data_IF_663359489464
#
_entry.id   IF_663359489464
#
_cell.length_a   1.000
_cell.length_b   1.000
_cell.length_c   1.000
_cell.angle_alpha   90.00
_cell.angle_beta   90.00
_cell.angle_gamma   90.00
#
_symmetry.space_group_name_H-M   'P 1'
#
loop_
_entity.id
_entity.type
_entity.pdbx_description
1 polymer ?
#
# COMPACT_ATOMS: atom_id res chain seq x y z
N UNK A 1 18.10 -8.06 -29.56
CA UNK A 1 18.88 -9.56 -29.21
C UNK A 1 19.73 -9.48 -30.71
N UNK A 2 21.32 -9.85 -30.37
CA UNK A 2 22.27 -9.38 -31.48
C UNK A 2 22.57 -11.10 -31.94
N UNK A 3 22.05 -11.68 -33.34
CA UNK A 3 22.25 -12.85 -33.97
C UNK A 3 22.87 -12.71 -35.44
N UNK A 4 24.05 -13.06 -35.27
CA UNK A 4 25.26 -13.23 -36.22
C UNK A 4 25.06 -13.88 -36.75
N UNK A 5 24.05 -14.50 -38.22
CA UNK A 5 24.37 -15.34 -39.03
C UNK A 5 25.18 -15.55 -40.03
N UNK A 6 26.45 -14.59 -39.79
CA UNK A 6 27.26 -14.96 -41.07
C UNK A 6 28.73 -15.47 -40.80
N UNK A 7 28.83 -16.09 -39.38
CA UNK A 7 29.59 -16.93 -38.85
C UNK A 7 31.16 -15.69 -38.69
N UNK A 8 31.04 -14.29 -38.61
CA UNK A 8 32.19 -13.50 -38.57
C UNK A 8 31.86 -12.65 -37.30
N UNK A 9 31.92 -12.28 -36.00
CA UNK A 9 32.28 -11.48 -35.56
C UNK A 9 32.11 -11.61 -33.59
N UNK A 10 32.41 -11.45 -32.50
CA UNK A 10 32.40 -11.19 -31.52
C UNK A 10 31.33 -12.55 -30.99
N UNK A 11 29.97 -12.28 -31.22
CA UNK A 11 28.96 -13.16 -30.69
C UNK A 11 29.09 -14.43 -31.12
N UNK A 12 30.21 -15.41 -32.25
CA UNK A 12 30.46 -16.51 -32.79
C UNK A 12 31.44 -17.57 -31.83
N UNK A 13 31.72 -16.63 -30.41
CA UNK A 13 32.47 -17.66 -29.91
C UNK A 13 31.81 -18.67 -29.40
N UNK A 14 32.60 -20.08 -29.55
CA UNK A 14 31.83 -20.85 -28.92
C UNK A 14 32.57 -21.38 -27.74
N UNK A 15 33.44 -20.59 -26.92
CA UNK A 15 34.63 -20.65 -26.02
C UNK A 15 33.39 -20.16 -24.59
N UNK A 16 33.69 -20.37 -23.31
CA UNK A 16 33.20 -19.69 -22.31
C UNK A 16 33.45 -18.58 -22.21
N UNK A 17 33.00 -17.57 -22.31
CA UNK A 17 33.05 -15.90 -21.84
C UNK A 17 32.44 -15.42 -20.76
N UNK A 18 33.29 -14.15 -20.48
CA UNK A 18 32.29 -13.64 -19.39
C UNK A 18 32.00 -12.40 -20.05
N UNK A 19 30.98 -11.99 -20.35
CA UNK A 19 29.65 -10.96 -20.98
C UNK A 19 29.58 -9.60 -20.18
N UNK A 20 29.75 -8.29 -20.08
CA UNK A 20 29.21 -7.20 -18.86
C UNK A 20 28.41 -6.10 -19.87
N UNK A 21 27.56 -6.03 -19.30
CA UNK A 21 26.07 -5.47 -20.36
C UNK A 21 25.44 -4.35 -19.01
N UNK A 22 25.77 -2.96 -19.76
CA UNK A 22 24.95 -1.94 -19.22
C UNK A 22 23.43 -1.85 -19.88
N UNK A 23 22.39 -1.37 -19.05
CA UNK A 23 21.11 -1.39 -19.37
C UNK A 23 20.56 0.01 -18.87
N UNK A 24 20.10 1.27 -20.07
CA UNK A 24 19.77 1.81 -19.90
C UNK A 24 18.43 2.04 -19.91
N UNK A 25 17.07 1.86 -18.78
CA UNK A 25 16.00 2.51 -18.99
C UNK A 25 15.69 3.33 -18.74
N UNK A 26 14.74 4.44 -19.88
CA UNK A 26 14.14 5.28 -19.44
C UNK A 26 12.90 5.55 -18.19
N UNK A 27 13.03 6.68 -17.46
CA UNK A 27 11.99 6.83 -16.43
C UNK A 27 10.84 6.62 -16.63
N UNK A 28 10.69 7.43 -17.94
CA UNK A 28 9.51 7.55 -18.91
C UNK A 28 8.42 6.42 -19.44
N UNK A 29 9.64 5.13 -18.97
CA UNK A 29 8.58 4.08 -19.85
C UNK A 29 8.21 3.15 -18.52
N UNK A 30 9.19 3.57 -16.96
CA UNK A 30 9.15 2.62 -15.59
C UNK A 30 8.14 3.65 -14.94
N UNK A 31 7.76 4.89 -15.50
CA UNK A 31 6.81 5.89 -14.42
C UNK A 31 5.36 5.15 -13.75
N UNK A 32 5.05 4.61 -14.04
CA UNK A 32 3.88 3.40 -13.78
C UNK A 32 4.14 2.43 -13.24
N UNK A 33 5.46 1.49 -13.29
CA UNK A 33 6.46 0.45 -12.59
C UNK A 33 6.76 0.61 -11.44
N UNK A 34 6.32 -0.39 -10.21
CA UNK A 34 6.84 -0.46 -9.39
C UNK A 34 8.44 -0.58 -9.58
N UNK A 35 8.70 -1.53 -10.02
CA UNK A 35 10.00 -2.46 -10.16
C UNK A 35 10.50 -2.90 -11.66
N UNK A 36 11.49 -3.41 -11.47
CA UNK A 36 12.05 -3.98 -13.16
C UNK A 36 13.07 -5.01 -12.57
N UNK A 37 12.96 -5.88 -13.28
CA UNK A 37 13.70 -7.41 -13.33
C UNK A 37 14.43 -7.34 -14.49
N UNK A 38 15.37 -7.21 -14.80
CA UNK A 38 16.77 -7.69 -15.64
C UNK A 38 17.13 -8.91 -15.60
N UNK A 39 17.10 -9.63 -17.03
CA UNK A 39 17.71 -11.04 -16.80
C UNK A 39 18.47 -11.58 -17.87
N UNK A 40 20.03 -12.16 -17.69
CA UNK A 40 20.79 -12.48 -18.56
C UNK A 40 19.96 -13.95 -19.00
N UNK A 41 20.32 -14.13 -20.44
CA UNK A 41 19.98 -15.71 -20.47
C UNK A 41 21.11 -16.22 -21.88
N UNK A 42 20.71 -17.67 -22.13
CA UNK A 42 22.06 -17.78 -23.15
C UNK A 42 20.42 -18.30 -24.32
N UNK A 43 20.92 -18.08 -25.41
CA UNK A 43 20.55 -18.54 -26.37
C UNK A 43 21.15 -20.16 -27.06
N UNK A 44 20.32 -21.22 -27.67
CA UNK A 44 20.54 -22.35 -28.00
C UNK A 44 19.33 -22.14 -29.37
N UNK A 45 20.42 -22.71 -30.68
CA UNK A 45 19.84 -22.75 -31.72
C UNK A 45 18.84 -21.49 -32.16
N UNK A 46 17.56 -21.92 -32.68
CA UNK A 46 16.67 -20.95 -33.07
C UNK A 46 15.53 -20.28 -32.33
N UNK A 47 16.40 -19.44 -31.85
CA UNK A 47 16.18 -18.31 -30.63
C UNK A 47 15.35 -18.64 -29.49
N UNK A 48 15.37 -19.98 -28.86
CA UNK A 48 15.48 -20.44 -27.64
C UNK A 48 16.37 -20.08 -26.24
N UNK A 49 15.74 -19.40 -25.63
CA UNK A 49 15.95 -19.29 -24.17
C UNK A 49 16.48 -20.46 -23.54
N UNK A 50 17.58 -20.76 -23.30
CA UNK A 50 18.42 -22.54 -22.56
C UNK A 50 18.46 -22.32 -21.61
N UNK A 51 19.10 -21.17 -20.88
CA UNK A 51 18.86 -20.59 -19.77
C UNK A 51 19.05 -19.52 -19.13
N UNK A 52 18.70 -19.32 -17.72
CA UNK A 52 18.88 -17.77 -16.99
C UNK A 52 19.54 -17.88 -16.65
N UNK A 53 20.81 -17.17 -16.47
CA UNK A 53 22.33 -17.45 -15.56
C UNK A 53 22.41 -15.90 -15.04
N UNK A 54 21.21 -15.27 -15.27
CA UNK A 54 21.58 -13.92 -13.63
C UNK A 54 20.68 -13.22 -13.48
N UNK A 55 19.90 -12.57 -12.77
CA UNK A 55 18.82 -11.30 -12.86
C UNK A 55 19.52 -10.41 -11.13
N UNK A 56 18.94 -9.26 -12.40
CA UNK A 56 19.01 -7.87 -10.86
C UNK A 56 17.59 -7.62 -10.86
N UNK A 57 17.39 -7.14 -10.29
CA UNK A 57 15.80 -6.32 -9.38
C UNK A 57 16.18 -4.86 -9.15
N UNK A 58 15.46 -3.99 -9.56
CA UNK A 58 15.53 -2.62 -8.60
C UNK A 58 14.24 -1.87 -9.33
N UNK A 59 13.69 -1.09 -7.82
CA UNK A 59 12.47 -0.46 -7.48
C UNK A 59 12.66 0.74 -7.27
N UNK A 60 11.38 1.36 -7.28
CA UNK A 60 11.91 2.83 -7.02
C UNK A 60 11.96 3.25 -5.83
N UNK A 61 12.00 2.72 -4.58
CA UNK A 61 12.37 2.33 -3.29
C UNK A 61 13.37 2.30 -3.04
N UNK A 62 14.58 1.95 -3.82
CA UNK A 62 15.78 1.53 -3.53
C UNK A 62 16.53 2.69 -3.38
N UNK A 63 17.30 2.72 -2.44
CA UNK A 63 18.19 4.11 -1.85
C UNK A 63 19.39 3.89 -2.74
N UNK A 64 19.87 2.80 -2.78
CA UNK A 64 21.17 2.64 -3.71
C UNK A 64 21.35 1.07 -4.26
N UNK A 65 21.83 0.74 -5.57
CA UNK A 65 22.30 -0.01 -6.35
C UNK A 65 20.82 -1.40 -6.54
N UNK A 66 21.12 -2.36 -7.00
CA UNK A 66 20.60 -2.98 -7.15
C UNK A 66 20.23 -4.11 -6.37
N UNK A 67 19.61 -5.24 -6.30
CA UNK A 67 19.37 -6.83 -5.84
C UNK A 67 19.16 -7.56 -6.78
N UNK A 68 20.76 -8.37 -6.52
CA UNK A 68 21.34 -9.40 -7.12
C UNK A 68 19.90 -10.42 -7.02
N UNK A 69 19.56 -11.52 -7.83
CA UNK A 69 18.10 -11.85 -7.95
C UNK A 69 18.10 -13.07 -8.44
N UNK A 70 17.67 -14.53 -7.97
CA UNK A 70 17.37 -15.86 -8.94
C UNK A 70 16.25 -15.06 -9.91
N UNK A 71 17.06 -15.50 -11.48
CA UNK A 71 16.22 -14.96 -12.11
C UNK A 71 14.87 -15.97 -12.60
N UNK A 72 14.52 -16.71 -12.00
CA UNK A 72 13.46 -18.23 -12.15
C UNK A 72 12.64 -17.39 -10.97
N UNK A 73 13.06 -16.57 -10.05
CA UNK A 73 12.19 -16.51 -8.84
C UNK A 73 12.22 -15.02 -8.30
N UNK A 74 12.01 -14.22 -9.40
CA UNK A 74 11.94 -12.50 -9.05
C UNK A 74 10.75 -12.31 -7.39
N UNK A 75 11.48 -11.67 -6.32
CA UNK A 75 10.89 -10.96 -5.56
C UNK A 75 9.38 -9.87 -5.99
N UNK A 76 8.52 -10.21 -5.12
CA UNK A 76 7.21 -9.36 -5.26
C UNK A 76 7.82 -8.00 -5.21
N UNK A 77 7.13 -6.79 -6.17
CA UNK A 77 7.84 -5.52 -6.58
C UNK A 77 7.19 -4.94 -4.45
N UNK A 78 7.90 -4.29 -4.05
CA UNK A 78 7.49 -3.49 -3.12
C UNK A 78 6.57 -2.32 -3.51
N UNK A 79 5.23 -2.61 -2.99
CA UNK A 79 3.64 -1.67 -2.78
C UNK A 79 3.91 -0.37 -2.19
N UNK A 80 4.35 0.65 -2.14
CA UNK A 80 4.62 1.69 -2.05
C UNK A 80 3.10 2.09 -1.88
N UNK A 81 2.58 2.40 -0.90
CA UNK A 81 0.96 3.27 -0.08
C UNK A 81 1.37 4.39 0.61
N UNK A 82 1.05 5.73 0.00
CA UNK A 82 1.00 6.92 0.47
C UNK A 82 -0.33 6.80 0.51
N UNK A 83 -1.19 7.35 1.96
CA UNK A 83 -2.16 7.81 2.88
C UNK A 83 -2.06 9.27 3.25
N UNK A 84 -3.33 9.94 2.89
CA UNK A 84 -3.28 11.26 3.20
C UNK A 84 -5.15 10.86 4.15
N UNK A 85 -5.13 11.44 5.23
CA UNK A 85 -6.14 11.72 6.21
C UNK A 85 -5.92 13.18 6.51
N UNK A 86 -7.41 13.95 6.57
CA UNK A 86 -7.64 15.41 7.35
C UNK A 86 -7.64 15.02 8.46
N UNK A 87 -7.56 16.08 9.36
CA UNK A 87 -8.08 16.42 10.79
C UNK A 87 -9.38 16.30 11.11
N UNK A 88 -10.18 15.25 11.56
CA UNK A 88 -11.66 15.28 11.66
C UNK A 88 -12.07 15.64 12.85
N UNK A 89 -12.70 16.67 12.34
CA UNK A 89 -14.05 17.46 13.38
C UNK A 89 -15.14 17.12 13.72
N UNK A 90 -15.47 16.37 14.38
CA UNK A 90 -16.92 15.81 14.92
C UNK A 90 -17.88 16.51 15.11
N UNK A 91 -17.24 18.11 15.99
CA UNK A 91 -18.15 18.90 16.51
C UNK A 91 -18.74 18.68 17.41
N UNK A 92 -19.62 18.91 17.95
CA UNK A 92 -20.29 18.48 19.22
C UNK A 92 -20.93 17.24 19.29
N UNK A 93 -21.09 17.03 20.33
CA UNK A 93 -21.34 15.21 20.23
C UNK A 93 -22.11 15.36 21.50
N UNK A 94 -23.77 15.38 20.59
CA UNK A 94 -24.74 14.90 21.80
C UNK A 94 -24.59 13.69 22.96
N UNK A 95 -25.49 13.89 24.15
CA UNK A 95 -25.91 12.81 24.73
C UNK A 95 -26.46 11.39 23.98
N UNK A 96 -26.46 10.20 24.07
CA UNK A 96 -26.52 9.06 23.58
C UNK A 96 -25.51 8.32 22.28
N UNK A 97 -26.26 7.87 21.45
CA UNK A 97 -25.27 6.99 20.35
C UNK A 97 -26.00 7.93 19.22
N UNK A 98 -24.55 8.49 18.57
CA UNK A 98 -24.59 9.77 17.23
C UNK A 98 -23.94 9.14 15.95
N UNK A 99 -24.24 9.40 14.98
CA UNK A 99 -23.30 9.03 13.86
C UNK A 99 -23.13 9.96 12.82
N UNK A 100 -21.84 10.52 12.27
CA UNK A 100 -21.39 11.79 11.52
C UNK A 100 -20.70 11.25 10.63
N UNK A 101 -21.48 11.19 9.47
CA UNK A 101 -20.34 11.16 8.25
C UNK A 101 -19.64 12.40 7.49
N UNK A 102 -18.51 12.37 7.21
CA UNK A 102 -17.60 13.30 6.65
C UNK A 102 -18.04 12.91 4.85
N UNK A 103 -18.59 13.86 4.17
CA UNK A 103 -19.27 13.77 3.10
C UNK A 103 -18.33 14.92 2.49
N UNK A 104 -17.66 15.65 3.05
CA UNK A 104 -17.13 16.71 2.01
C UNK A 104 -15.55 15.67 1.26
N UNK A 105 -15.33 15.73 0.38
CA UNK A 105 -14.40 15.78 -0.41
C UNK A 105 -13.03 15.69 0.19
N UNK A 106 -12.66 16.40 0.78
CA UNK A 106 -11.69 17.24 1.62
C UNK A 106 -11.03 15.96 2.71
N UNK A 107 -12.23 15.69 3.72
CA UNK A 107 -12.79 14.37 5.10
C UNK A 107 -12.74 13.24 4.28
N UNK A 108 -12.16 12.69 3.18
CA UNK A 108 -11.70 11.44 2.98
C UNK A 108 -10.47 11.09 3.39
N UNK A 109 -10.24 9.71 3.42
CA UNK A 109 -8.92 8.70 4.16
C UNK A 109 -9.00 8.82 2.31
N UNK A 110 -8.12 8.83 1.98
CA UNK A 110 -6.88 8.31 0.62
C UNK A 110 -6.13 7.38 0.42
N UNK A 111 -5.62 6.16 -0.45
CA UNK A 111 -4.31 6.21 -0.55
C UNK A 111 -4.57 5.99 -1.79
N UNK A 112 -3.12 6.23 -2.27
CA UNK A 112 -2.34 6.39 -2.83
C UNK A 112 -1.26 5.50 -3.72
N UNK A 113 -1.25 4.38 -4.68
CA UNK A 113 -0.27 3.74 -5.05
C UNK A 113 0.03 3.27 -6.65
N UNK A 114 1.16 2.64 -6.82
CA UNK A 114 1.05 2.66 -8.07
C UNK A 114 -0.21 1.10 -8.21
N UNK A 115 -1.30 1.64 -9.29
CA UNK A 115 -2.28 0.76 -9.77
C UNK A 115 -1.91 -0.88 -10.73
N UNK A 116 -0.84 -0.57 -11.29
CA UNK A 116 -0.06 -2.27 -11.53
C UNK A 116 0.09 -3.40 -10.70
N UNK A 117 0.24 -2.91 -8.98
CA UNK A 117 0.89 -3.06 -8.35
C UNK A 117 -0.03 -3.62 -7.28
N UNK A 118 -1.15 -3.42 -7.12
CA UNK A 118 -2.40 -3.59 -6.63
C UNK A 118 -3.50 -4.76 -7.11
N UNK A 119 -3.60 -4.69 -8.64
CA UNK A 119 -4.31 -5.02 -8.83
C UNK A 119 -4.78 -6.57 -8.81
N UNK A 120 -4.30 -7.67 -8.47
CA UNK A 120 -4.47 -8.83 -7.96
C UNK A 120 -4.54 -9.18 -6.43
N UNK A 121 -3.97 -8.03 -5.60
CA UNK A 121 -3.97 -7.96 -4.20
C UNK A 121 -5.21 -7.44 -3.12
N UNK A 122 -5.21 -8.31 -2.15
CA UNK A 122 -6.59 -7.77 -1.30
C UNK A 122 -5.29 -7.17 0.04
N UNK A 123 -6.06 -6.03 0.36
CA UNK A 123 -5.34 -5.25 1.42
C UNK A 123 -6.40 -5.41 2.93
N UNK A 124 -5.34 -5.55 3.63
CA UNK A 124 -6.09 -4.67 5.60
C UNK A 124 -5.85 -3.83 5.67
N UNK A 125 -6.77 -2.87 5.97
CA UNK A 125 -6.92 -1.33 6.63
C UNK A 125 -6.79 -1.79 8.07
N UNK A 126 -6.18 -0.94 9.33
CA UNK A 126 -6.86 -1.17 10.23
C UNK A 126 -6.08 0.40 10.82
N UNK A 127 -6.50 0.19 12.37
CA UNK A 127 -6.03 1.81 12.66
C UNK A 127 -5.92 1.57 14.39
N UNK A 128 -4.84 2.36 14.65
CA UNK A 128 -4.53 2.25 16.46
C UNK A 128 -4.83 3.55 17.05
N UNK A 129 -5.74 3.69 18.09
CA UNK A 129 -6.03 4.90 18.72
C UNK A 129 -4.51 4.87 19.79
N UNK A 130 -4.41 6.28 19.68
CA UNK A 130 -3.55 6.42 20.55
C UNK A 130 -4.29 6.80 21.96
N UNK A 131 -5.17 6.47 22.19
CA UNK A 131 -5.80 6.61 23.66
C UNK A 131 -6.02 5.09 24.05
N UNK A 132 -5.74 3.82 23.40
CA UNK A 132 -6.57 2.65 23.22
C UNK A 132 -7.69 2.28 22.50
N UNK A 133 -7.93 0.90 22.68
CA UNK A 133 -9.29 0.78 22.88
C UNK A 133 -10.01 -0.18 23.59
N UNK A 134 -11.33 -0.27 23.67
CA UNK A 134 -12.29 -1.19 24.55
C UNK A 134 -12.69 -2.46 23.65
N UNK A 135 -12.86 -3.20 23.70
CA UNK A 135 -13.23 -4.37 22.50
C UNK A 135 -13.01 -3.67 20.68
N UNK A 136 -14.05 -3.17 20.86
CA UNK A 136 -14.51 -2.86 19.23
C UNK A 136 -14.43 -1.28 19.40
N UNK A 137 -13.78 -0.58 19.88
CA UNK A 137 -14.22 0.96 20.08
C UNK A 137 -13.18 1.39 20.27
N UNK A 138 -12.38 2.45 19.55
CA UNK A 138 -11.53 3.50 20.33
C UNK A 138 -11.84 4.45 21.22
N UNK A 139 -10.78 5.53 21.76
CA UNK A 139 -11.21 6.10 23.05
C UNK A 139 -10.88 7.44 22.60
N UNK A 140 -12.14 8.63 22.14
CA UNK A 140 -11.77 9.65 22.36
C UNK A 140 -11.37 9.97 23.90
N UNK A 141 -11.07 11.47 24.19
CA UNK A 141 -10.39 11.56 25.44
C UNK A 141 -10.36 12.76 26.23
N UNK A 142 -10.61 13.22 26.97
CA UNK A 142 -10.71 14.39 27.10
C UNK A 142 -9.62 15.14 27.76
N UNK A 143 -9.72 16.36 27.08
CA UNK A 143 -7.91 16.95 27.24
C UNK A 143 -7.85 17.69 28.59
N UNK A 144 -8.85 17.87 29.44
CA UNK A 144 -8.66 18.37 30.45
C UNK A 144 -8.82 17.69 32.00
N UNK A 145 -9.37 16.21 31.57
CA UNK A 145 -9.73 15.03 32.84
C UNK A 145 -9.73 13.70 31.93
N UNK A 146 -8.39 13.34 32.10
CA UNK A 146 -7.98 11.95 31.21
C UNK A 146 -8.98 10.45 31.49
N UNK A 147 -9.81 10.90 32.71
CA UNK A 147 -10.64 9.86 32.69
C UNK A 147 -11.67 9.69 31.94
N UNK A 148 -12.15 10.81 31.48
CA UNK A 148 -13.15 10.95 30.75
C UNK A 148 -13.18 10.22 29.42
N UNK A 149 -14.31 9.60 28.95
CA UNK A 149 -13.51 8.85 27.87
C UNK A 149 -15.20 8.65 27.06
N UNK A 150 -15.29 9.07 25.73
CA UNK A 150 -16.20 8.80 24.77
C UNK A 150 -15.67 7.72 23.83
N UNK A 151 -16.29 6.22 23.63
CA UNK A 151 -16.29 5.29 23.12
C UNK A 151 -16.74 5.63 21.14
N UNK A 152 -15.91 5.64 20.84
CA UNK A 152 -16.17 5.11 19.03
C UNK A 152 -15.77 4.47 18.27
N UNK A 153 -16.28 4.35 17.21
CA UNK A 153 -15.67 3.29 16.05
C UNK A 153 -16.03 4.15 14.45
N UNK A 154 -15.29 3.88 13.11
CA UNK A 154 -14.96 4.47 12.21
C UNK A 154 -16.03 3.10 11.06
N UNK A 155 -16.44 3.68 10.39
CA UNK A 155 -16.87 3.23 9.45
C UNK A 155 -16.22 3.58 7.52
N UNK A 156 -15.72 2.99 7.50
CA UNK A 156 -14.71 3.43 5.74
C UNK A 156 -15.56 3.16 5.19
N UNK A 157 -16.36 3.77 4.03
CA UNK A 157 -16.87 3.39 2.68
C UNK A 157 -16.11 3.61 1.68
N UNK A 158 -16.35 3.26 0.78
CA UNK A 158 -15.23 3.58 -1.06
C UNK A 158 -15.21 2.24 -1.52
N UNK A 159 -14.88 2.64 -2.75
CA UNK A 159 -14.66 1.70 -3.68
C UNK A 159 -15.19 0.46 -4.11
N UNK A 160 -16.61 0.59 -3.90
CA UNK A 160 -17.89 -0.69 -3.72
C UNK A 160 -17.41 -1.59 -2.42
N UNK A 161 -16.88 -0.83 -1.38
CA UNK A 161 -17.01 -1.84 0.02
C UNK A 161 -16.80 -1.22 1.38
N UNK A 162 -17.12 -1.98 2.43
CA UNK A 162 -17.45 -1.13 3.31
C UNK A 162 -16.29 -2.20 4.41
N UNK A 163 -15.58 -0.72 5.06
CA UNK A 163 -14.72 -1.85 6.29
C UNK A 163 -15.42 -0.80 7.84
N UNK A 164 -15.13 -1.54 9.15
CA UNK A 164 -15.22 -0.93 10.19
C UNK A 164 -13.65 -1.26 10.88
N UNK A 165 -13.35 -0.24 11.99
CA UNK A 165 -12.36 -0.26 12.38
C UNK A 165 -12.74 0.46 13.52
N UNK A 166 -12.01 -0.51 14.80
CA UNK A 166 -10.98 -1.52 14.52
C UNK A 166 -11.21 -2.31 13.92
N UNK A 167 -10.31 -3.23 12.80
CA UNK A 167 -10.87 -4.31 11.93
C UNK A 167 -10.36 -5.46 13.09
N UNK A 168 -11.44 -5.74 13.92
CA UNK A 168 -10.97 -7.16 14.74
C UNK A 168 -10.96 -8.07 13.91
N UNK A 169 -11.98 -8.08 12.51
CA UNK A 169 -12.25 -9.23 12.04
C UNK A 169 -11.34 -9.42 10.88
N UNK A 170 -10.20 -8.48 10.56
CA UNK A 170 -9.33 -8.82 9.55
C UNK A 170 -9.88 -9.13 8.16
N UNK A 171 -10.79 -7.93 8.11
CA UNK A 171 -11.78 -7.83 6.75
C UNK A 171 -10.68 -7.15 5.88
N UNK A 172 -10.86 -8.05 4.47
CA UNK A 172 -10.05 -7.61 3.49
C UNK A 172 -10.76 -6.50 2.35
N UNK A 173 -10.09 -5.73 1.41
CA UNK A 173 -10.78 -5.39 0.44
C UNK A 173 -9.47 -4.91 -0.45
N UNK A 174 -10.25 -4.79 -1.92
CA UNK A 174 -9.38 -4.57 -2.87
C UNK A 174 -9.10 -3.11 -3.40
N UNK A 175 -8.04 -2.55 -3.88
CA UNK A 175 -7.61 -0.83 -3.75
C UNK A 175 -7.95 -1.23 -5.42
N UNK A 176 -8.64 0.41 -6.26
CA UNK A 176 -8.69 0.34 -7.37
C UNK A 176 -7.56 0.10 -8.60
N UNK A 177 -7.66 -0.05 -9.86
CA UNK A 177 -6.36 -0.41 -10.55
C UNK A 177 -6.36 1.17 -10.87
N UNK A 178 -7.00 2.37 -10.95
CA UNK A 178 -6.54 3.90 -11.15
C UNK A 178 -5.64 4.51 -10.62
N UNK A 179 -4.92 3.69 -9.24
CA UNK A 179 -3.64 4.23 -8.30
C UNK A 179 -4.26 5.00 -7.53
N UNK A 180 -5.39 5.05 -7.09
CA UNK A 180 -5.65 5.81 -5.44
C UNK A 180 -7.63 5.29 -5.37
N UNK A 181 -7.19 4.93 -3.76
CA UNK A 181 -8.68 4.73 -3.63
C UNK A 181 -9.38 5.51 -2.45
N UNK A 182 -9.89 6.07 -2.45
CA UNK A 182 -10.60 6.68 -1.16
C UNK A 182 -11.57 6.65 -0.70
N UNK A 183 -11.68 6.40 0.96
CA UNK A 183 -13.20 6.44 1.71
C UNK A 183 -13.75 7.48 2.67
N UNK A 184 -15.21 7.54 2.22
CA UNK A 184 -15.90 7.68 3.24
C UNK A 184 -16.05 7.73 4.75
N UNK A 185 -15.15 8.79 5.81
CA UNK A 185 -15.54 7.81 7.06
C UNK A 185 -16.60 8.29 7.71
N UNK A 186 -17.50 7.49 8.51
CA UNK A 186 -18.86 7.65 9.58
C UNK A 186 -18.27 7.36 10.98
N UNK A 187 -18.58 8.60 11.46
CA UNK A 187 -17.35 8.27 13.32
C UNK A 187 -18.94 7.45 13.72
N UNK A 188 -18.98 6.69 14.51
CA UNK A 188 -20.07 6.46 15.63
C UNK A 188 -19.73 6.82 16.81
N UNK A 189 -19.66 7.60 18.06
CA UNK A 189 -19.77 7.87 19.31
C UNK A 189 -20.77 7.58 20.09
N UNK A 190 -20.64 7.13 21.27
CA UNK A 190 -21.53 7.07 22.12
C UNK A 190 -21.21 8.12 23.97
N UNK A 191 -21.87 8.96 23.97
CA UNK A 191 -22.11 9.56 25.00
C UNK A 191 -22.62 9.77 26.21
N UNK A 192 -22.12 8.98 26.96
CA UNK A 192 -22.70 9.10 28.54
C UNK A 192 -23.12 9.90 29.01
N UNK A 193 -23.92 10.23 29.61
CA UNK A 193 -24.83 11.46 30.53
C UNK A 193 -23.85 11.66 31.65
N UNK A 194 -23.15 10.86 32.12
CA UNK A 194 -22.10 11.57 33.13
C UNK A 194 -21.14 12.21 32.53
N UNK A 195 -20.76 11.93 31.69
CA UNK A 195 -19.66 12.56 31.12
C UNK A 195 -19.65 14.20 30.92
N UNK A 196 -18.74 15.00 31.45
CA UNK A 196 -18.10 16.36 31.46
C UNK A 196 -18.15 16.99 29.83
N UNK A 197 -18.85 18.07 30.08
CA UNK A 197 -18.46 19.17 28.69
C UNK A 197 -17.04 19.25 28.79
N UNK A 198 -16.64 19.53 27.48
CA UNK A 198 -14.92 19.68 27.27
C UNK A 198 -14.59 19.28 25.70
N UNK A 199 -13.39 19.53 25.57
CA UNK A 199 -13.00 18.73 24.39
C UNK A 199 -12.41 17.43 24.34
N UNK A 200 -12.85 16.39 23.83
CA UNK A 200 -12.12 15.30 23.40
C UNK A 200 -11.70 15.06 21.95
N UNK A 201 -10.21 14.53 22.12
CA UNK A 201 -9.24 13.99 21.20
C UNK A 201 -8.78 12.75 21.05
N UNK A 202 -8.51 12.44 19.84
CA UNK A 202 -8.01 10.67 19.64
C UNK A 202 -6.71 11.13 18.14
N UNK A 203 -5.52 10.62 18.26
CA UNK A 203 -4.97 10.10 17.10
C UNK A 203 -5.44 8.88 16.64
N UNK A 204 -5.64 8.72 15.61
CA UNK A 204 -5.60 7.33 15.07
C UNK A 204 -4.42 7.48 14.14
N UNK A 205 -3.42 5.81 14.48
CA UNK A 205 -2.26 5.51 13.12
C UNK A 205 -3.19 4.46 12.52
N UNK A 206 -3.07 4.76 10.83
CA UNK A 206 -3.30 3.56 10.56
C UNK A 206 -2.01 2.59 9.66
N UNK A 207 -2.45 1.56 9.58
CA UNK A 207 -1.40 0.52 8.62
C UNK A 207 -2.47 -0.29 7.60
N UNK A 208 -1.86 -0.40 6.93
CA UNK A 208 -2.18 -0.99 5.75
C UNK A 208 -1.03 -2.34 5.22
N UNK A 209 -1.65 -3.31 5.17
CA UNK A 209 -0.89 -4.35 5.01
C UNK A 209 -1.53 -5.44 3.85
N UNK A 210 -0.54 -5.97 2.98
CA UNK A 210 -1.20 -7.14 1.81
C UNK A 210 -1.51 -8.46 2.84
N UNK A 211 -2.37 -8.89 1.94
CA UNK A 211 -3.14 -10.53 2.31
C UNK A 211 -2.73 -11.36 1.39
N UNK A 212 -2.24 -11.99 1.69
CA UNK A 212 -1.62 -13.51 1.04
C UNK A 212 -2.81 -14.54 0.92
#
# INVERSE_FOLDING_TARGET
>A
MYHNYGGTGPWVTREPFIANFEVLISDEVVKDWPAVSLRAANFTGANNVAENTGGVYVSKDMTSGCKVIDPETPPPPDIGISMSAPDWNLGELPQGTQEKQMSNSADRLCFTYSGAAVGTKNFTIDAISQNGRDGTKFRLRNLADTTQIVPYDVKLEGAGTSLMLPNTGNVSLKFDGSGKTCFTPTFRTTVDKTLKPGDYSDVLTFTVVTKS
#
